data_IF_007168084544
#
_entry.id   IF_007168084544
#
_cell.length_a   1.000
_cell.length_b   1.000
_cell.length_c   1.000
_cell.angle_alpha   90.00
_cell.angle_beta   90.00
_cell.angle_gamma   90.00
#
_symmetry.space_group_name_H-M   'P 1'
#
loop_
_entity.id
_entity.type
_entity.pdbx_description
1 polymer ?
#
# COMPACT_ATOMS: atom_id res chain seq x y z
N UNK A 1 -34.35 16.88 -2.24
CA UNK A 1 -32.62 17.25 -2.13
C UNK A 1 -32.36 17.03 -0.74
N UNK A 2 -31.54 15.84 -0.78
CA UNK A 2 -31.02 15.65 0.30
C UNK A 2 -29.75 16.49 0.88
N UNK A 3 -30.37 17.35 1.60
CA UNK A 3 -29.56 17.84 2.12
C UNK A 3 -28.69 17.49 3.69
N UNK A 4 -28.10 16.42 3.59
CA UNK A 4 -27.41 15.67 4.42
C UNK A 4 -26.22 16.07 4.87
N UNK A 5 -25.56 17.36 4.51
CA UNK A 5 -23.86 17.37 3.98
C UNK A 5 -24.31 18.23 5.97
N UNK A 6 -23.58 17.48 7.04
CA UNK A 6 -23.12 17.77 8.35
C UNK A 6 -24.11 17.10 9.34
N UNK A 7 -24.43 15.90 9.20
CA UNK A 7 -25.40 15.12 10.06
C UNK A 7 -24.18 14.29 11.12
N UNK A 8 -22.93 14.37 10.47
CA UNK A 8 -21.60 13.66 10.97
C UNK A 8 -21.73 14.39 12.37
N UNK A 9 -21.29 13.96 13.71
CA UNK A 9 -20.95 14.75 15.13
C UNK A 9 -19.43 14.97 14.79
N UNK A 10 -19.39 16.02 15.33
CA UNK A 10 -17.42 16.29 15.10
C UNK A 10 -16.74 15.52 15.89
N UNK A 11 -17.10 14.57 16.66
CA UNK A 11 -16.20 13.69 17.21
C UNK A 11 -16.44 12.53 16.40
N UNK A 12 -17.08 11.96 15.97
CA UNK A 12 -17.38 10.89 14.85
C UNK A 12 -16.28 11.40 13.76
N UNK A 13 -16.35 12.62 12.96
CA UNK A 13 -15.68 12.69 12.22
C UNK A 13 -13.84 12.30 12.21
N UNK A 14 -13.70 13.33 14.04
CA UNK A 14 -12.44 13.14 14.41
C UNK A 14 -12.05 11.83 14.67
N UNK A 15 -12.36 10.48 15.09
CA UNK A 15 -12.61 9.17 15.18
C UNK A 15 -12.21 8.79 13.98
N UNK A 16 -12.95 8.86 13.15
CA UNK A 16 -12.94 8.23 11.75
C UNK A 16 -11.62 8.72 11.15
N UNK A 17 -11.48 9.97 11.22
CA UNK A 17 -10.12 10.87 10.81
C UNK A 17 -8.72 9.97 11.70
N UNK A 18 -9.20 9.96 12.79
CA UNK A 18 -7.79 9.11 13.36
C UNK A 18 -7.87 7.92 12.84
N UNK A 19 -9.07 6.70 12.86
CA UNK A 19 -8.57 5.54 12.29
C UNK A 19 -7.87 5.53 10.89
N UNK A 20 -8.61 6.66 9.78
CA UNK A 20 -8.24 6.49 8.70
C UNK A 20 -5.99 7.17 8.87
N UNK A 21 -5.88 7.87 9.79
CA UNK A 21 -4.03 8.20 9.56
C UNK A 21 -3.53 7.12 10.49
N UNK A 22 -4.57 6.30 11.54
CA UNK A 22 -3.47 5.10 12.04
C UNK A 22 -3.28 4.38 10.76
N UNK A 23 -4.47 4.17 10.14
CA UNK A 23 -4.17 3.00 8.68
C UNK A 23 -3.00 3.44 7.85
N UNK A 24 -2.98 5.01 7.61
CA UNK A 24 -2.29 5.45 6.95
C UNK A 24 -0.97 5.26 7.47
N UNK A 25 -0.61 5.17 8.61
CA UNK A 25 0.45 5.17 9.42
C UNK A 25 1.18 3.79 9.65
N UNK A 26 0.23 2.79 9.79
CA UNK A 26 0.29 1.30 9.44
C UNK A 26 1.55 1.27 8.10
N UNK A 27 0.75 1.76 6.77
CA UNK A 27 1.12 1.43 5.51
C UNK A 27 2.09 2.22 5.32
N UNK A 28 2.77 3.15 6.06
CA UNK A 28 3.57 4.29 5.70
C UNK A 28 5.10 3.53 6.25
N UNK A 29 4.64 2.17 7.77
CA UNK A 29 5.85 1.36 8.37
C UNK A 29 5.99 0.27 7.46
N UNK A 30 4.65 0.20 6.83
CA UNK A 30 5.08 -1.23 5.81
C UNK A 30 5.74 -0.70 4.59
N UNK A 31 5.35 0.87 4.03
CA UNK A 31 6.44 1.10 3.01
C UNK A 31 8.24 1.09 3.06
N UNK A 32 8.46 1.36 4.71
CA UNK A 32 9.40 2.27 5.21
C UNK A 32 10.13 0.70 5.13
N UNK A 33 9.77 -0.30 5.62
CA UNK A 33 10.57 -1.76 5.80
C UNK A 33 10.64 -2.21 4.48
N UNK A 34 9.70 -2.47 3.32
CA UNK A 34 10.27 -2.51 2.06
C UNK A 34 11.12 -1.86 1.43
N UNK A 35 11.32 -0.20 1.62
CA UNK A 35 11.37 0.34 1.20
C UNK A 35 13.46 0.30 1.52
N UNK A 36 13.47 0.31 2.44
CA UNK A 36 14.60 0.01 3.54
C UNK A 36 15.44 -1.98 2.86
N UNK A 37 14.55 -2.71 2.71
CA UNK A 37 14.76 -4.49 2.13
C UNK A 37 15.48 -3.63 0.41
N UNK A 38 14.19 -3.02 -0.61
CA UNK A 38 14.73 -2.55 -1.60
C UNK A 38 16.04 -1.77 -1.79
N UNK A 39 16.27 -0.77 -0.79
CA UNK A 39 17.51 0.30 -0.84
C UNK A 39 19.10 -0.79 -0.42
N UNK A 40 18.67 -2.04 0.16
CA UNK A 40 19.70 -3.03 0.53
C UNK A 40 19.86 -3.76 -0.56
N UNK A 41 19.25 -4.25 -1.27
CA UNK A 41 19.36 -4.90 -2.76
C UNK A 41 19.80 -3.78 -3.71
N UNK A 42 19.75 -2.38 -3.66
CA UNK A 42 20.09 -1.66 -4.44
C UNK A 42 19.86 -1.43 -6.10
N UNK A 43 20.32 -1.30 -6.95
CA UNK A 43 19.80 -1.71 -8.33
C UNK A 43 20.05 -2.73 -8.39
N UNK A 44 19.96 -4.03 -7.88
CA UNK A 44 19.66 -5.41 -8.43
C UNK A 44 18.11 -5.59 -8.10
N UNK A 45 17.41 -4.79 -7.20
CA UNK A 45 16.26 -4.83 -6.94
C UNK A 45 15.35 -4.98 -7.73
N UNK A 46 15.42 -4.10 -8.85
CA UNK A 46 14.71 -3.89 -9.95
C UNK A 46 15.42 -5.28 -11.06
N UNK A 47 16.01 -5.76 -11.30
CA UNK A 47 16.57 -7.56 -11.47
C UNK A 47 15.42 -8.36 -10.90
N UNK A 48 15.24 -8.85 -9.63
CA UNK A 48 14.98 -9.34 -8.94
C UNK A 48 13.29 -9.00 -9.15
N UNK A 49 13.31 -7.85 -9.76
CA UNK A 49 11.19 -7.65 -9.73
C UNK A 49 11.21 -8.23 -11.03
N UNK A 50 11.76 -7.57 -12.06
CA UNK A 50 11.96 -8.55 -13.21
C UNK A 50 11.74 -9.46 -13.51
N UNK A 51 13.06 -10.50 -13.09
CA UNK A 51 12.48 -11.93 -12.81
C UNK A 51 11.12 -12.15 -12.07
N UNK A 52 10.71 -11.93 -11.35
CA UNK A 52 9.52 -11.83 -10.16
C UNK A 52 8.39 -11.76 -11.56
N UNK A 53 8.21 -11.13 -12.24
CA UNK A 53 7.36 -10.40 -13.07
C UNK A 53 7.70 -11.52 -14.23
N UNK A 54 8.66 -11.52 -14.60
CA UNK A 54 8.47 -13.03 -16.08
C UNK A 54 7.90 -14.02 -15.42
N UNK A 55 8.26 -14.77 -14.29
CA UNK A 55 8.05 -15.96 -13.60
C UNK A 55 6.55 -15.97 -13.22
N UNK A 56 6.00 -14.86 -13.02
CA UNK A 56 4.51 -14.84 -13.14
C UNK A 56 4.02 -14.53 -14.52
N UNK A 57 4.49 -14.32 -15.72
CA UNK A 57 4.65 -14.09 -16.89
C UNK A 57 4.06 -15.43 -17.56
N UNK A 58 5.25 -16.02 -17.13
CA UNK A 58 5.72 -17.73 -17.41
C UNK A 58 4.60 -18.54 -16.73
N UNK A 59 4.44 -18.82 -15.86
CA UNK A 59 3.14 -19.20 -15.06
C UNK A 59 1.62 -18.82 -15.29
N UNK A 60 1.92 -17.66 -15.58
CA UNK A 60 0.48 -16.98 -16.49
C UNK A 60 -0.10 -17.77 -17.84
N UNK A 61 1.31 -18.02 -18.35
CA UNK A 61 1.14 -18.77 -19.99
C UNK A 61 1.24 -20.34 -19.76
N UNK A 62 1.34 -20.83 -18.23
CA UNK A 62 0.91 -22.39 -18.33
C UNK A 62 2.60 -23.08 -18.77
N UNK A 63 3.75 -22.49 -18.79
CA UNK A 63 4.65 -22.69 -19.33
C UNK A 63 6.25 -22.81 -18.07
N UNK A 64 5.30 -22.74 -16.91
CA UNK A 64 6.42 -23.14 -15.81
C UNK A 64 5.42 -24.21 -14.85
#
# INVERSE_FOLDING_TARGET
MADTRGELEVETLLKIVLGLIAVLLVLEIVQAILGSIAGLLGPFFIVVQLAIAVLIVLWLLDRL
#
